data_IF_615678772537
#
_entry.id   IF_615678772537
#
_cell.length_a   1.000
_cell.length_b   1.000
_cell.length_c   1.000
_cell.angle_alpha   90.00
_cell.angle_beta   90.00
_cell.angle_gamma   90.00
#
_symmetry.space_group_name_H-M   'P 1'
#
loop_
_entity.id
_entity.type
_entity.pdbx_description
1 polymer ?
#
# COMPACT_ATOMS: atom_id res chain seq x y z
N UNK A 1 13.05 11.05 33.64
CA UNK A 1 11.72 9.77 33.72
C UNK A 1 11.72 9.15 32.80
N UNK A 2 12.39 7.81 32.99
CA UNK A 2 13.04 7.02 31.80
C UNK A 2 11.45 5.87 31.76
N UNK A 3 10.89 5.42 30.79
CA UNK A 3 10.04 4.69 30.47
C UNK A 3 10.24 3.73 29.27
N UNK A 4 11.25 2.95 29.53
CA UNK A 4 10.61 1.60 28.71
C UNK A 4 10.38 1.26 26.64
N UNK A 5 11.08 0.98 26.35
CA UNK A 5 10.59 -0.17 25.05
C UNK A 5 9.85 0.69 23.94
N UNK A 6 10.32 0.37 22.71
CA UNK A 6 9.88 -0.67 21.54
C UNK A 6 10.70 -0.64 19.90
N UNK A 7 10.35 -1.96 19.93
CA UNK A 7 11.45 -2.18 18.32
C UNK A 7 10.97 -2.55 17.23
N UNK A 8 10.75 -0.73 16.73
CA UNK A 8 9.83 -0.36 15.30
C UNK A 8 11.06 -0.66 14.47
N UNK A 9 10.35 -1.99 13.69
CA UNK A 9 10.72 -2.48 12.20
C UNK A 9 10.43 -1.26 11.07
N UNK A 10 11.55 -1.39 10.38
CA UNK A 10 11.46 -0.25 9.24
C UNK A 10 10.20 -0.73 8.59
N UNK A 11 9.08 0.14 8.45
CA UNK A 11 8.02 0.25 7.37
C UNK A 11 8.22 1.38 6.29
N UNK A 12 8.13 0.07 4.99
CA UNK A 12 8.35 0.51 3.84
C UNK A 12 6.55 1.09 3.99
N UNK A 13 6.43 2.25 2.94
CA UNK A 13 5.64 3.19 2.48
C UNK A 13 4.49 2.34 2.21
N UNK A 14 3.05 2.53 3.22
CA UNK A 14 1.86 1.87 2.95
C UNK A 14 0.90 3.28 2.17
N UNK A 15 0.58 3.72 0.92
CA UNK A 15 -0.26 4.83 0.40
C UNK A 15 -1.66 4.49 1.21
N UNK A 16 -2.31 5.31 1.71
CA UNK A 16 -3.67 5.27 2.69
C UNK A 16 -4.69 5.19 1.86
N UNK A 17 -5.60 4.49 1.85
CA UNK A 17 -6.78 4.52 1.05
C UNK A 17 -8.09 4.41 2.61
N UNK A 18 -9.17 5.00 2.21
CA UNK A 18 -10.27 5.87 3.12
C UNK A 18 -10.85 4.51 3.42
N UNK A 19 -11.60 4.52 4.89
CA UNK A 19 -12.59 3.46 5.09
C UNK A 19 -13.95 3.52 4.15
N UNK A 20 -14.77 2.47 4.36
CA UNK A 20 -15.72 2.35 3.78
C UNK A 20 -16.60 1.08 4.86
N UNK A 21 -17.57 1.51 5.31
CA UNK A 21 -18.19 1.72 6.38
C UNK A 21 -19.30 -0.10 6.07
N UNK A 22 -19.33 -1.06 6.86
CA UNK A 22 -20.32 -2.31 6.92
C UNK A 22 -21.49 -1.72 6.95
N UNK A 23 -22.59 -2.07 6.47
CA UNK A 23 -23.82 -2.51 5.64
C UNK A 23 -24.79 -2.80 4.97
N UNK A 24 -25.13 -4.49 4.82
CA UNK A 24 -26.11 -5.09 4.59
C UNK A 24 -25.49 -5.79 3.33
N UNK A 25 -25.50 -7.16 3.44
CA UNK A 25 -25.14 -8.21 2.88
C UNK A 25 -26.90 -9.09 2.30
N UNK A 26 -27.71 -8.70 1.37
CA UNK A 26 -28.84 -8.86 1.19
C UNK A 26 -29.28 -8.29 -0.36
N UNK A 27 -28.34 -8.94 -1.80
CA UNK A 27 -29.63 -9.09 -3.24
C UNK A 27 -28.02 -9.49 -4.20
N UNK A 28 -28.53 -10.45 -4.96
CA UNK A 28 -28.15 -10.72 -6.34
C UNK A 28 -26.37 -11.35 -6.09
N UNK A 29 -26.42 -12.46 -6.35
CA UNK A 29 -26.13 -13.32 -7.15
C UNK A 29 -25.69 -15.16 -6.51
N UNK A 30 -26.57 -15.80 -6.29
CA UNK A 30 -26.59 -16.99 -6.62
C UNK A 30 -26.70 -17.34 -8.10
N UNK A 31 -25.55 -17.69 -8.72
CA UNK A 31 -25.22 -18.24 -9.37
C UNK A 31 -23.50 -19.13 -9.85
N UNK A 32 -23.54 -20.64 -9.48
CA UNK A 32 -22.47 -21.52 -9.99
C UNK A 32 -21.19 -21.80 -9.46
N UNK A 33 -21.71 -23.18 -9.23
CA UNK A 33 -20.55 -24.29 -9.10
C UNK A 33 -20.48 -24.30 -7.67
N UNK A 34 -21.14 -25.17 -6.28
CA UNK A 34 -20.51 -26.30 -5.52
C UNK A 34 -20.82 -27.25 -6.29
N UNK A 35 -19.81 -28.32 -6.27
CA UNK A 35 -19.37 -29.50 -6.40
C UNK A 35 -20.30 -30.65 -5.77
N UNK A 36 -21.15 -31.16 -6.94
CA UNK A 36 -21.97 -31.92 -6.97
C UNK A 36 -22.01 -33.62 -6.87
N UNK A 37 -21.82 -34.77 -5.87
CA UNK A 37 -21.30 -35.89 -5.92
C UNK A 37 -21.43 -37.03 -7.53
N UNK A 38 -20.54 -37.52 -7.46
CA UNK A 38 -20.36 -38.40 -8.73
C UNK A 38 -21.01 -39.47 -8.75
N UNK A 39 -22.56 -39.73 -7.94
CA UNK A 39 -23.33 -40.60 -8.16
C UNK A 39 -24.63 -40.58 -8.14
N UNK A 40 -24.90 -39.62 -9.70
CA UNK A 40 -26.19 -39.62 -9.80
C UNK A 40 -26.55 -39.18 -11.60
N UNK A 41 -26.67 -40.60 -12.15
CA UNK A 41 -26.77 -40.49 -13.46
C UNK A 41 -28.88 -40.33 -13.73
N UNK A 42 -28.94 -38.99 -13.82
CA UNK A 42 -30.07 -38.90 -14.31
C UNK A 42 -30.70 -39.23 -15.90
N UNK A 43 -31.42 -39.59 -15.81
CA UNK A 43 -31.86 -40.39 -17.04
C UNK A 43 -33.32 -39.38 -17.49
N UNK A 44 -32.23 -38.20 -18.89
CA UNK A 44 -33.40 -37.77 -19.39
C UNK A 44 -34.13 -38.44 -20.58
N UNK A 45 -35.21 -38.85 -20.40
CA UNK A 45 -35.86 -39.13 -21.25
C UNK A 45 -36.99 -38.03 -22.04
N UNK A 46 -36.41 -38.45 -23.45
CA UNK A 46 -36.52 -37.07 -24.79
C UNK A 46 -38.69 -38.01 -24.76
N UNK A 47 -39.31 -37.11 -24.22
CA UNK A 47 -40.73 -37.65 -24.45
C UNK A 47 -40.95 -37.38 -26.09
N UNK A 48 -40.89 -38.32 -27.22
CA UNK A 48 -41.16 -37.82 -28.47
C UNK A 48 -42.95 -37.93 -28.63
N UNK A 49 -43.97 -37.19 -27.96
CA UNK A 49 -45.18 -37.36 -28.35
C UNK A 49 -45.15 -36.53 -29.57
N UNK A 50 -45.84 -37.46 -30.63
CA UNK A 50 -46.18 -37.03 -31.82
C UNK A 50 -45.57 -36.88 -32.49
N UNK A 51 -45.64 -37.71 -33.75
CA UNK A 51 -45.32 -37.45 -35.34
C UNK A 51 -46.62 -38.55 -36.37
N UNK A 52 -47.28 -37.21 -36.62
CA UNK A 52 -48.35 -38.13 -37.60
C UNK A 52 -47.70 -37.12 -39.12
N UNK A 53 -47.69 -38.14 -39.74
CA UNK A 53 -47.22 -38.71 -41.31
C UNK A 53 -46.65 -37.27 -41.69
N UNK A 54 -45.54 -37.02 -42.65
CA UNK A 54 -45.56 -36.56 -44.03
C UNK A 54 -43.83 -36.41 -44.65
N UNK A 55 -43.53 -36.92 -45.71
CA UNK A 55 -42.52 -37.10 -46.27
C UNK A 55 -41.98 -35.72 -46.58
N UNK A 56 -40.13 -36.41 -46.37
CA UNK A 56 -38.85 -35.47 -46.48
C UNK A 56 -37.77 -35.38 -45.21
N UNK A 57 -36.43 -36.07 -46.02
CA UNK A 57 -34.94 -35.36 -45.41
C UNK A 57 -35.18 -35.11 -43.90
N UNK A 58 -33.61 -35.29 -43.43
CA UNK A 58 -32.55 -35.93 -43.49
C UNK A 58 -32.10 -36.90 -42.55
N UNK A 59 -31.24 -38.25 -43.16
CA UNK A 59 -30.30 -38.49 -42.42
C UNK A 59 -29.42 -37.68 -41.86
N UNK A 60 -28.73 -37.12 -40.46
CA UNK A 60 -27.62 -36.91 -39.88
C UNK A 60 -26.90 -37.47 -39.00
N UNK A 61 -26.27 -38.37 -39.85
CA UNK A 61 -25.64 -39.61 -38.43
C UNK A 61 -24.39 -38.44 -38.60
N UNK A 62 -24.36 -38.10 -36.79
CA UNK A 62 -23.57 -37.22 -35.98
C UNK A 62 -22.88 -38.46 -35.97
N UNK A 63 -21.17 -38.71 -36.42
CA UNK A 63 -20.26 -39.27 -36.00
C UNK A 63 -20.11 -38.62 -35.22
N UNK A 64 -20.20 -38.77 -34.08
CA UNK A 64 -19.42 -38.75 -32.51
C UNK A 64 -18.18 -39.13 -32.43
N UNK A 65 -17.30 -38.34 -33.12
CA UNK A 65 -15.92 -38.62 -32.85
C UNK A 65 -15.48 -37.78 -31.50
N UNK A 66 -15.81 -39.50 -31.03
CA UNK A 66 -15.01 -39.14 -29.17
C UNK A 66 -13.97 -39.05 -29.35
N UNK A 67 -13.29 -37.26 -29.44
CA UNK A 67 -12.12 -37.17 -28.35
C UNK A 67 -12.12 -37.55 -27.25
N UNK A 68 -12.05 -39.02 -26.85
CA UNK A 68 -12.15 -39.05 -25.51
C UNK A 68 -10.55 -39.35 -25.06
N UNK A 69 -10.09 -38.05 -25.11
CA UNK A 69 -8.44 -38.33 -24.61
C UNK A 69 -8.29 -38.35 -22.65
N UNK A 70 -8.87 -39.65 -22.08
CA UNK A 70 -9.54 -39.85 -20.92
C UNK A 70 -9.47 -41.42 -20.64
N UNK A 71 -8.75 -42.00 -20.33
CA UNK A 71 -8.66 -43.71 -19.89
C UNK A 71 -9.45 -43.63 -18.13
N UNK A 72 -10.57 -44.72 -18.52
CA UNK A 72 -11.02 -45.18 -17.13
C UNK A 72 -10.08 -45.37 -15.59
N UNK A 73 -10.67 -45.47 -14.81
CA UNK A 73 -9.80 -45.78 -13.70
C UNK A 73 -8.93 -46.88 -13.75
N UNK A 74 -9.50 -48.04 -14.37
CA UNK A 74 -9.67 -49.15 -14.07
C UNK A 74 -8.87 -49.62 -15.24
N UNK A 75 -8.84 -48.83 -16.26
CA UNK A 75 -7.52 -49.47 -17.40
C UNK A 75 -6.26 -48.37 -16.99
N UNK A 76 -6.38 -47.23 -16.25
CA UNK A 76 -5.54 -46.49 -15.90
C UNK A 76 -4.86 -47.35 -14.82
N UNK A 77 -5.29 -47.62 -14.15
CA UNK A 77 -4.25 -48.52 -12.98
C UNK A 77 -3.92 -49.71 -13.46
N UNK A 78 -4.37 -50.19 -14.54
CA UNK A 78 -3.24 -51.60 -14.78
C UNK A 78 -1.93 -51.24 -15.39
N UNK A 79 -1.47 -49.95 -16.13
CA UNK A 79 -0.84 -49.67 -16.25
C UNK A 79 0.17 -48.50 -15.51
N UNK A 80 -0.72 -47.58 -14.87
CA UNK A 80 0.14 -46.45 -13.55
C UNK A 80 0.65 -47.46 -12.82
N UNK A 81 0.36 -49.09 -12.63
CA UNK A 81 1.47 -49.49 -11.38
C UNK A 81 2.15 -50.66 -12.25
N UNK A 82 2.73 -50.51 -12.96
CA UNK A 82 4.12 -50.98 -13.72
C UNK A 82 5.63 -50.16 -13.08
N UNK A 83 6.71 -51.19 -12.71
CA UNK A 83 7.89 -50.91 -11.89
C UNK A 83 8.54 -49.78 -12.34
N UNK A 84 8.25 -49.14 -13.91
CA UNK A 84 8.55 -48.09 -14.62
C UNK A 84 8.08 -46.91 -13.91
N UNK A 85 6.88 -46.81 -13.98
CA UNK A 85 6.23 -45.68 -13.74
C UNK A 85 6.12 -45.25 -11.94
N UNK A 86 6.18 -46.36 -11.00
CA UNK A 86 5.83 -46.40 -9.70
C UNK A 86 7.47 -45.72 -9.38
N UNK A 87 8.49 -46.51 -10.02
CA UNK A 87 9.69 -45.90 -9.42
C UNK A 87 10.46 -44.28 -10.50
N UNK A 88 9.18 -44.21 -11.20
CA UNK A 88 9.51 -42.85 -11.75
C UNK A 88 8.99 -41.41 -10.79
N UNK A 89 7.39 -42.09 -10.49
CA UNK A 89 6.48 -41.33 -9.31
C UNK A 89 7.38 -41.15 -7.84
N UNK A 90 7.72 -41.87 -7.50
CA UNK A 90 9.25 -42.32 -6.45
C UNK A 90 9.75 -41.23 -6.66
N UNK A 91 10.75 -40.87 -7.64
CA UNK A 91 11.96 -40.23 -7.57
C UNK A 91 11.61 -38.56 -7.95
N UNK A 92 10.56 -38.47 -8.81
CA UNK A 92 10.26 -36.92 -8.48
C UNK A 92 9.33 -36.67 -7.57
N UNK A 93 8.87 -37.35 -6.48
CA UNK A 93 8.82 -37.07 -5.19
C UNK A 93 9.58 -36.47 -4.22
N UNK A 94 10.54 -37.74 -4.59
CA UNK A 94 11.88 -37.32 -3.58
C UNK A 94 12.54 -36.07 -4.35
N UNK A 95 12.82 -36.44 -5.04
CA UNK A 95 13.28 -34.61 -6.17
C UNK A 95 12.60 -33.76 -5.86
N UNK A 96 11.14 -33.29 -5.51
CA UNK A 96 10.62 -32.49 -5.07
C UNK A 96 10.81 -31.95 -3.75
N UNK A 97 10.72 -32.45 -2.86
CA UNK A 97 10.85 -32.48 -1.74
C UNK A 97 12.60 -32.35 -1.25
N UNK A 98 13.21 -32.77 -1.85
CA UNK A 98 14.89 -32.46 -1.94
C UNK A 98 15.24 -30.58 -2.60
N UNK A 99 14.34 -30.38 -3.52
CA UNK A 99 14.30 -29.06 -4.57
C UNK A 99 13.52 -28.40 -3.65
N UNK A 100 12.64 -28.49 -2.77
CA UNK A 100 11.98 -28.04 -1.20
C UNK A 100 12.96 -27.26 -0.76
N UNK A 101 13.37 -28.42 0.29
CA UNK A 101 14.14 -28.32 1.10
C UNK A 101 15.84 -27.52 1.08
N UNK A 102 16.27 -27.95 -0.33
CA UNK A 102 17.16 -27.01 -0.81
C UNK A 102 16.85 -25.61 -1.05
N UNK A 103 15.24 -25.28 -1.49
CA UNK A 103 15.33 -23.47 -1.51
C UNK A 103 15.01 -22.71 -0.06
N UNK A 104 14.36 -23.77 0.66
CA UNK A 104 14.17 -23.23 2.34
C UNK A 104 15.58 -23.09 2.60
N UNK A 105 16.49 -24.23 2.95
CA UNK A 105 18.33 -23.88 3.21
C UNK A 105 18.75 -22.49 2.74
N UNK A 106 18.40 -22.44 1.26
CA UNK A 106 18.62 -21.60 0.31
C UNK A 106 18.19 -20.02 1.00
N UNK A 107 16.85 -20.02 1.54
CA UNK A 107 16.40 -18.53 1.74
C UNK A 107 17.14 -18.23 3.35
N UNK A 108 17.33 -19.71 4.07
CA UNK A 108 17.67 -19.35 5.55
C UNK A 108 19.21 -18.66 5.26
N UNK A 109 20.20 -19.65 4.61
CA UNK A 109 21.39 -18.97 4.09
C UNK A 109 21.39 -17.84 4.02
N UNK A 110 20.68 -17.06 3.07
CA UNK A 110 20.28 -15.73 2.76
C UNK A 110 20.61 -14.66 3.62
N UNK A 111 19.29 -15.79 4.76
CA UNK A 111 19.13 -14.22 5.81
C UNK A 111 19.94 -14.36 7.12
N UNK A 112 20.85 -15.72 7.21
CA UNK A 112 22.28 -15.84 8.10
C UNK A 112 23.51 -14.68 7.55
N UNK A 113 23.32 -14.62 6.09
CA UNK A 113 25.09 -14.36 5.69
C UNK A 113 24.94 -12.29 5.28
N UNK A 114 23.24 -12.41 5.44
CA UNK A 114 23.16 -11.01 5.19
C UNK A 114 23.45 -10.33 6.61
N UNK A 115 24.20 -9.31 6.39
CA UNK A 115 24.99 -8.16 7.40
C UNK A 115 23.61 -7.59 8.39
N UNK A 116 23.72 -7.29 9.34
CA UNK A 116 22.72 -6.30 10.13
C UNK A 116 22.76 -5.82 9.50
N UNK A 117 21.80 -4.37 9.17
CA UNK A 117 21.73 -3.42 9.06
C UNK A 117 21.73 -2.46 10.31
N UNK A 118 22.72 -1.52 9.98
CA UNK A 118 22.99 -0.71 11.65
C UNK A 118 21.63 0.01 11.79
N UNK A 119 21.76 0.11 13.32
CA UNK A 119 20.45 0.83 13.80
C UNK A 119 20.26 1.87 13.19
N UNK A 120 18.97 2.74 12.57
CA UNK A 120 19.13 4.34 12.37
C UNK A 120 19.42 4.88 13.74
N UNK A 121 20.41 5.99 13.37
CA UNK A 121 20.67 7.09 14.59
C UNK A 121 19.78 7.59 15.42
N UNK A 122 19.40 8.04 16.83
CA UNK A 122 18.54 8.47 17.25
C UNK A 122 18.23 10.27 16.66
N UNK A 123 18.03 10.43 15.85
CA UNK A 123 18.60 12.27 15.47
C UNK A 123 17.37 13.05 16.09
N UNK A 124 17.64 14.05 16.68
CA UNK A 124 17.10 15.09 17.64
C UNK A 124 16.40 15.71 16.25
N UNK A 125 15.44 16.85 16.35
CA UNK A 125 14.51 17.14 15.88
C UNK A 125 15.36 18.30 14.49
N UNK A 126 16.66 19.16 15.03
CA UNK A 126 17.52 19.48 14.73
C UNK A 126 18.45 19.19 13.63
N UNK A 127 18.43 17.80 13.58
CA UNK A 127 19.29 17.28 12.84
C UNK A 127 18.63 16.33 11.98
N UNK A 128 17.42 16.68 11.94
CA UNK A 128 16.13 15.57 10.75
C UNK A 128 16.45 16.14 9.98
N UNK A 129 16.46 17.39 9.51
CA UNK A 129 15.86 18.19 8.22
C UNK A 129 17.05 19.60 8.54
N UNK A 130 17.15 20.05 7.17
CA UNK A 130 17.27 21.41 6.91
C UNK A 130 16.68 22.76 7.82
N UNK A 131 17.55 23.57 8.14
CA UNK A 131 17.15 24.90 8.87
C UNK A 131 16.89 25.89 7.87
N UNK A 132 16.02 26.58 7.71
CA UNK A 132 15.71 28.00 6.88
C UNK A 132 15.86 29.34 7.72
N UNK A 133 16.86 30.08 7.62
CA UNK A 133 16.32 31.05 8.24
C UNK A 133 15.92 32.11 7.32
N UNK A 134 14.86 32.76 7.96
CA UNK A 134 14.03 33.92 7.17
C UNK A 134 13.88 34.74 8.17
N UNK A 135 13.83 36.19 7.59
CA UNK A 135 14.02 37.65 8.03
C UNK A 135 12.69 37.75 7.26
N UNK A 136 11.91 38.33 8.22
CA UNK A 136 10.29 38.46 8.32
C UNK A 136 9.85 39.62 7.21
N UNK A 137 11.02 40.72 7.56
CA UNK A 137 10.87 42.08 6.44
C UNK A 137 11.10 41.86 5.35
N UNK A 138 11.39 41.20 4.38
CA UNK A 138 12.10 40.82 3.51
C UNK A 138 11.63 39.74 2.61
N UNK A 139 10.68 38.63 3.33
CA UNK A 139 9.97 37.30 2.88
C UNK A 139 8.69 37.32 1.80
N UNK A 140 7.64 38.42 2.31
CA UNK A 140 6.84 38.39 1.84
C UNK A 140 5.78 39.19 2.50
N UNK A 141 5.48 40.25 1.51
CA UNK A 141 4.49 40.95 1.96
C UNK A 141 2.87 40.97 1.83
N UNK A 142 1.90 40.91 2.34
CA UNK A 142 0.51 40.34 2.42
C UNK A 142 -0.53 41.95 2.36
N UNK A 143 0.09 42.82 2.84
CA UNK A 143 -1.15 44.29 2.75
C UNK A 143 -0.82 45.31 1.81
N UNK A 144 0.41 45.15 1.08
CA UNK A 144 1.21 45.84 0.02
C UNK A 144 1.84 47.27 0.45
N UNK A 145 2.21 47.53 2.03
CA UNK A 145 3.07 48.31 2.53
C UNK A 145 4.56 48.49 2.24
N UNK A 146 5.04 47.03 1.46
CA UNK A 146 6.24 47.20 0.99
C UNK A 146 7.11 46.25 1.70
N UNK A 147 6.94 45.99 3.35
CA UNK A 147 7.29 45.26 4.76
C UNK A 147 6.98 43.26 4.22
N UNK A 148 7.57 42.21 4.65
CA UNK A 148 7.01 41.44 4.85
C UNK A 148 6.59 41.00 6.28
N UNK A 149 5.69 40.67 6.10
CA UNK A 149 4.85 40.41 7.85
C UNK A 149 4.17 38.82 8.08
N UNK A 150 3.97 38.73 9.36
CA UNK A 150 3.81 37.12 9.46
C UNK A 150 2.70 36.36 8.70
N UNK A 151 1.83 37.29 8.43
CA UNK A 151 0.23 36.57 7.50
C UNK A 151 1.00 36.03 5.81
N UNK A 152 2.06 36.89 5.49
CA UNK A 152 2.95 36.47 4.03
C UNK A 152 3.89 35.48 4.05
N UNK A 153 4.25 35.57 5.17
CA UNK A 153 5.31 34.39 5.63
C UNK A 153 4.59 32.70 5.80
N UNK A 154 2.81 33.18 6.72
CA UNK A 154 2.39 31.98 6.63
C UNK A 154 1.68 31.82 5.44
N UNK A 155 1.60 32.25 4.56
CA UNK A 155 0.99 31.94 3.11
C UNK A 155 2.19 31.60 2.72
N UNK A 156 3.07 30.89 2.55
CA UNK A 156 4.60 30.56 2.13
C UNK A 156 4.80 29.30 2.54
N UNK A 157 4.28 29.08 3.97
CA UNK A 157 4.69 27.76 4.98
C UNK A 157 4.59 26.61 3.92
N UNK A 158 3.94 26.44 2.76
CA UNK A 158 3.95 24.98 1.80
C UNK A 158 4.54 25.42 1.28
N UNK A 159 5.03 26.55 1.01
CA UNK A 159 6.57 26.37 -0.15
C UNK A 159 7.70 25.96 0.50
N UNK A 160 7.92 26.30 1.81
CA UNK A 160 9.02 25.76 2.85
C UNK A 160 8.95 24.18 2.64
N UNK A 161 8.05 23.87 3.13
CA UNK A 161 7.70 22.51 3.03
C UNK A 161 7.66 21.28 1.66
N UNK A 162 7.43 22.09 1.09
CA UNK A 162 8.20 21.68 -0.54
C UNK A 162 9.74 21.48 -0.91
N UNK A 163 10.22 22.43 -0.43
CA UNK A 163 11.77 22.55 -0.21
C UNK A 163 12.29 21.98 0.83
N UNK A 164 11.49 20.67 1.65
CA UNK A 164 11.91 19.80 3.06
C UNK A 164 12.79 20.19 3.57
N UNK A 165 12.38 21.74 4.14
CA UNK A 165 12.59 22.36 5.04
C UNK A 165 11.61 21.90 6.42
N UNK A 166 12.16 21.38 7.45
CA UNK A 166 11.65 21.34 8.74
C UNK A 166 12.10 22.02 9.67
N UNK A 167 12.65 23.14 9.96
CA UNK A 167 12.85 24.33 10.73
C UNK A 167 13.07 25.33 10.08
N UNK A 168 12.55 26.13 10.50
CA UNK A 168 12.26 27.90 10.71
C UNK A 168 12.81 28.58 11.49
N UNK A 169 14.04 29.31 11.17
CA UNK A 169 14.50 30.33 12.20
C UNK A 169 14.49 31.46 11.95
N UNK A 170 13.32 32.27 13.09
CA UNK A 170 13.19 33.28 12.11
C UNK A 170 14.28 34.82 12.56
N UNK A 171 14.58 35.61 11.70
CA UNK A 171 15.45 36.61 12.26
C UNK A 171 14.66 37.42 13.09
N UNK A 172 15.12 38.73 13.93
CA UNK A 172 14.37 39.68 15.15
C UNK A 172 13.84 40.01 14.83
N UNK A 173 12.45 40.06 15.37
CA UNK A 173 11.25 40.45 14.89
C UNK A 173 10.68 41.48 16.11
N UNK A 174 11.39 42.05 17.31
CA UNK A 174 10.70 42.67 18.45
C UNK A 174 11.34 44.18 18.02
N UNK A 175 10.19 44.78 18.55
CA UNK A 175 10.45 46.14 19.05
C UNK A 175 11.56 46.66 19.32
N UNK A 176 12.41 47.18 18.25
CA UNK A 176 13.60 47.88 17.91
C UNK A 176 13.50 49.58 17.98
N UNK A 177 15.15 50.26 18.54
CA UNK A 177 15.50 51.36 18.25
C UNK A 177 15.32 51.45 16.66
N UNK A 178 15.05 52.94 16.07
CA UNK A 178 15.38 52.79 15.02
C UNK A 178 16.93 53.51 14.56
N UNK A 179 17.49 53.98 15.02
CA UNK A 179 18.64 54.48 15.30
C UNK A 179 19.83 53.64 15.94
N UNK A 180 19.64 52.25 16.30
CA UNK A 180 20.19 51.49 17.34
C UNK A 180 20.33 50.19 16.89
N UNK A 181 19.40 49.81 16.54
CA UNK A 181 18.53 47.91 15.72
C UNK A 181 18.80 47.61 17.39
N UNK A 182 18.98 48.11 18.47
CA UNK A 182 18.69 48.02 19.78
C UNK A 182 17.42 47.17 20.18
N UNK A 183 16.87 45.75 20.64
CA UNK A 183 15.62 45.60 21.19
C UNK A 183 15.26 46.27 22.43
N UNK A 184 14.31 47.07 21.86
CA UNK A 184 14.04 48.08 23.61
C UNK A 184 13.03 47.09 24.03
N UNK A 185 11.78 46.36 23.42
CA UNK A 185 11.06 45.15 24.47
C UNK A 185 10.91 43.78 23.78
N UNK A 186 11.61 43.07 24.37
CA UNK A 186 11.77 41.77 23.74
C UNK A 186 10.29 40.83 24.10
N UNK A 187 9.55 42.00 24.37
CA UNK A 187 8.25 41.03 24.73
C UNK A 187 6.95 41.35 24.18
N UNK A 188 7.25 42.42 22.87
CA UNK A 188 6.64 43.09 21.72
C UNK A 188 7.17 42.26 20.50
N UNK A 189 6.10 42.31 19.68
CA UNK A 189 6.50 42.06 18.45
C UNK A 189 6.61 44.15 17.83
N UNK A 190 7.31 43.86 16.55
CA UNK A 190 7.18 45.05 15.74
C UNK A 190 6.32 45.32 15.03
N UNK A 191 5.40 46.74 15.24
CA UNK A 191 4.03 46.77 14.53
C UNK A 191 4.35 46.78 13.16
N UNK A 192 5.90 46.53 12.75
CA UNK A 192 6.26 46.69 11.18
C UNK A 192 5.86 45.17 10.46
N UNK A 193 5.48 44.38 11.56
CA UNK A 193 5.56 42.55 11.41
C UNK A 193 4.18 42.18 11.50
N UNK A 194 3.43 42.86 11.93
CA UNK A 194 1.77 42.56 12.70
C UNK A 194 1.73 42.62 13.99
N UNK A 195 0.76 42.01 14.70
CA UNK A 195 0.59 41.47 16.24
C UNK A 195 0.67 40.54 16.39
N UNK A 196 0.95 40.34 17.91
CA UNK A 196 1.29 39.14 18.71
C UNK A 196 0.15 38.03 18.45
N UNK A 197 -0.67 38.38 17.65
CA UNK A 197 -2.02 37.32 17.24
C UNK A 197 -1.51 36.86 16.17
N UNK A 198 -1.00 37.77 15.34
CA UNK A 198 -0.31 37.18 13.82
C UNK A 198 0.90 36.31 14.09
N UNK A 199 1.54 35.89 15.06
CA UNK A 199 2.84 35.27 15.14
C UNK A 199 2.02 34.17 15.70
N UNK A 200 1.33 34.06 17.23
CA UNK A 200 0.79 33.14 17.51
C UNK A 200 -0.41 32.31 16.11
N UNK A 201 -1.04 32.77 15.54
CA UNK A 201 -1.58 31.97 14.11
C UNK A 201 -0.47 31.72 12.98
N UNK A 202 0.43 32.30 12.94
CA UNK A 202 1.86 31.32 12.25
C UNK A 202 2.68 30.22 13.15
N UNK A 203 2.45 30.46 14.37
CA UNK A 203 2.80 29.13 15.14
C UNK A 203 2.20 27.91 15.29
N UNK A 204 1.13 28.27 15.41
CA UNK A 204 -0.06 27.21 15.10
C UNK A 204 -0.05 26.75 14.10
N UNK A 205 0.30 27.44 12.88
CA UNK A 205 0.08 26.53 11.07
C UNK A 205 1.59 25.66 11.15
N UNK A 206 2.96 26.50 11.41
CA UNK A 206 4.12 25.64 11.65
C UNK A 206 4.15 24.44 12.44
N UNK A 207 3.22 24.44 13.54
CA UNK A 207 2.83 22.90 14.07
C UNK A 207 2.02 21.84 13.27
N UNK A 208 1.47 22.51 12.94
CA UNK A 208 0.09 21.94 12.19
C UNK A 208 0.93 21.39 10.38
N UNK A 209 1.65 22.09 9.97
CA UNK A 209 2.65 21.50 8.53
C UNK A 209 3.89 20.76 9.33
#
# INVERSE_FOLDING_TARGET
>A
MDKGDEQAACNGDQHEADPIDNMDENAAAKEKLTAADPNKVKFTSVNLDGYDGKNGEAKVDIHVTQTTVGMGKEELLKYANEPFWVRLRMFLFIFFWVAWIAMLVGAIVIILLAPRCPPAPRLKWYQKTAMYQVDVETFKDSDGDGIGDFKGLASKLDYLKDQNVGTVMLSAFYTSDSDTDAIVKHKEVDSRFGMLEDFDELLNQLKEK
#
